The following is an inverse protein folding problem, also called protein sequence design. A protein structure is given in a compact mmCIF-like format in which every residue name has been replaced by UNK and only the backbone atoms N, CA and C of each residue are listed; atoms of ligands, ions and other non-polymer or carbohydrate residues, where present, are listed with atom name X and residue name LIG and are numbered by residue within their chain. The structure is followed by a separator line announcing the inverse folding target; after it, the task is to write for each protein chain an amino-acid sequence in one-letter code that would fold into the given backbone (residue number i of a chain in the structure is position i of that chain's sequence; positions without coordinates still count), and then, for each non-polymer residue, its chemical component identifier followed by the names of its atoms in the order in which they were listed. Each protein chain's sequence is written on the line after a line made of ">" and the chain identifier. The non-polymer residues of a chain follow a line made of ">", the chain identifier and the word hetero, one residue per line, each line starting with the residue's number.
data_IF_587530786711
#
_entry.id   IF_587530786711
#
_cell.length_a   1.000
_cell.length_b   1.000
_cell.length_c   1.000
_cell.angle_alpha   90.00
_cell.angle_beta   90.00
_cell.angle_gamma   90.00
#
_symmetry.space_group_name_H-M   'P 1'
#
loop_
_entity.id
_entity.type
_entity.pdbx_description
1 polymer ?
#
# COMPACT_ATOMS: atom_id res chain seq x y z
N UNK A 1 13.90 -2.81 15.48
CA UNK A 1 11.97 -2.36 15.60
C UNK A 1 12.02 -1.30 16.77
N UNK A 2 12.17 -0.06 17.05
CA UNK A 2 11.16 0.61 18.13
C UNK A 2 9.82 0.28 17.61
N UNK A 3 9.04 0.29 18.57
CA UNK A 3 7.07 0.00 18.21
C UNK A 3 6.65 0.63 19.97
N UNK A 4 5.77 1.41 19.90
CA UNK A 4 5.10 2.00 20.78
C UNK A 4 3.75 1.62 20.83
N UNK A 5 2.92 0.98 21.94
CA UNK A 5 1.41 0.74 21.98
C UNK A 5 0.62 1.95 21.88
N UNK A 6 -0.58 2.15 21.10
CA UNK A 6 -1.27 3.33 21.07
C UNK A 6 -2.35 2.74 21.40
N UNK A 7 -3.66 3.94 21.87
CA UNK A 7 -4.85 3.35 21.92
C UNK A 7 -5.89 4.60 20.86
N UNK A 8 -6.14 4.07 19.92
CA UNK A 8 -7.18 4.59 18.89
C UNK A 8 -8.74 4.29 19.92
N UNK A 9 -9.73 5.35 19.33
CA UNK A 9 -10.91 5.11 20.11
C UNK A 9 -12.09 4.99 18.22
N UNK A 10 -12.65 4.20 17.83
CA UNK A 10 -13.35 3.77 16.94
C UNK A 10 -14.68 5.23 17.35
N UNK A 11 -14.92 6.29 16.22
CA UNK A 11 -15.60 7.19 15.89
C UNK A 11 -16.76 6.85 15.25
N UNK A 12 -17.26 5.25 14.94
CA UNK A 12 -18.49 4.99 14.91
C UNK A 12 -19.41 4.46 16.18
N UNK A 13 -18.48 4.22 16.88
CA UNK A 13 -18.77 2.83 17.85
C UNK A 13 -18.21 3.51 19.31
N UNK A 14 -17.28 3.58 19.07
CA UNK A 14 -16.78 4.41 20.66
C UNK A 14 -16.04 3.49 21.14
N UNK A 15 -15.81 2.06 20.67
CA UNK A 15 -14.83 0.97 20.75
C UNK A 15 -13.53 1.71 21.02
N UNK A 16 -12.60 1.56 22.48
CA UNK A 16 -11.00 1.92 22.12
C UNK A 16 -10.60 0.06 21.75
N UNK A 17 -8.79 0.75 21.16
CA UNK A 17 -8.57 -0.46 20.11
C UNK A 17 -7.30 -0.16 20.79
N UNK A 18 -6.50 -1.10 20.96
CA UNK A 18 -4.42 -0.92 21.11
C UNK A 18 -3.97 -1.34 19.82
N UNK A 19 -3.13 -0.71 18.91
CA UNK A 19 -2.17 -0.36 18.07
C UNK A 19 -1.04 -0.74 18.64
N UNK A 20 0.06 -1.01 17.64
CA UNK A 20 1.84 -0.93 17.83
C UNK A 20 2.22 0.17 16.86
N UNK A 21 2.31 1.10 16.78
CA UNK A 21 2.51 2.46 15.78
C UNK A 21 4.94 1.76 15.74
N UNK A 22 5.34 1.87 14.56
CA UNK A 22 6.43 1.76 14.48
C UNK A 22 7.02 2.78 14.62
N UNK A 23 8.35 2.92 15.35
CA UNK A 23 8.86 4.66 16.02
C UNK A 23 10.54 4.79 15.19
N UNK A 24 10.75 3.59 15.26
CA UNK A 24 12.17 3.27 14.02
C UNK A 24 12.10 1.76 13.91
N UNK A 25 12.82 1.97 12.03
CA UNK A 25 13.50 0.90 11.57
C UNK A 25 14.76 0.87 10.86
N UNK A 26 14.62 -0.05 9.98
CA UNK A 26 15.74 -0.33 8.99
C UNK A 26 15.44 -0.99 8.15
N UNK A 27 16.45 -0.94 6.87
CA UNK A 27 15.96 -2.15 5.28
C UNK A 27 17.12 -3.34 5.58
N UNK A 28 17.51 -3.15 6.63
CA UNK A 28 18.33 -4.96 6.97
C UNK A 28 17.51 -5.98 6.66
N UNK A 29 18.09 -6.69 5.63
CA UNK A 29 17.33 -7.72 5.38
C UNK A 29 15.94 -7.69 4.81
N UNK A 30 15.56 -6.20 4.12
CA UNK A 30 14.67 -6.22 3.21
C UNK A 30 14.19 -6.60 2.32
N UNK A 31 13.44 -6.67 1.39
CA UNK A 31 12.78 -7.28 0.34
C UNK A 31 12.28 -5.84 -0.35
N UNK A 32 12.97 -5.61 -1.67
CA UNK A 32 12.35 -4.73 -2.07
C UNK A 32 11.43 -5.46 -3.65
N UNK A 33 10.41 -4.91 -4.31
CA UNK A 33 9.29 -5.54 -4.70
C UNK A 33 9.56 -3.88 -5.80
N UNK A 34 9.00 -4.24 -7.36
CA UNK A 34 8.74 -3.47 -8.20
C UNK A 34 7.77 -2.68 -8.53
N UNK A 35 6.73 -2.48 -7.41
CA UNK A 35 5.67 -1.72 -6.68
C UNK A 35 5.90 -1.25 -5.89
N UNK A 36 7.63 -0.65 -5.19
CA UNK A 36 7.26 -0.02 -4.27
C UNK A 36 7.52 -1.02 -2.96
N UNK A 37 6.43 -1.72 -3.01
CA UNK A 37 6.55 -2.25 -1.32
C UNK A 37 7.71 -2.95 -1.04
N UNK A 38 8.09 -2.85 0.68
CA UNK A 38 8.78 -3.05 0.92
C UNK A 38 9.18 -4.20 2.09
N UNK A 39 9.21 -5.48 2.13
CA UNK A 39 8.82 -6.58 3.21
C UNK A 39 10.34 -6.27 3.78
N UNK A 40 10.25 -6.36 4.92
CA UNK A 40 11.47 -6.88 6.02
C UNK A 40 10.62 -6.22 7.68
N UNK A 41 11.24 -7.53 8.03
CA UNK A 41 10.94 -7.51 9.67
C UNK A 41 11.03 -6.32 10.88
N UNK A 42 12.05 -5.26 10.39
CA UNK A 42 12.47 -4.39 11.00
C UNK A 42 11.93 -2.87 9.73
N UNK A 43 11.30 -2.99 9.08
CA UNK A 43 10.46 -2.09 8.15
C UNK A 43 9.66 -1.75 8.47
N UNK A 44 9.64 -0.17 9.17
CA UNK A 44 7.92 0.27 9.70
C UNK A 44 6.90 0.56 8.88
N UNK A 45 5.77 -0.47 9.95
CA UNK A 45 4.57 -0.36 9.20
C UNK A 45 3.45 0.75 9.71
N UNK A 46 3.81 1.79 9.19
CA UNK A 46 2.87 3.08 9.53
C UNK A 46 1.37 2.89 9.39
N UNK A 47 1.18 2.38 10.10
CA UNK A 47 -0.88 2.64 10.10
C UNK A 47 -1.19 4.05 10.22
N UNK A 48 -1.95 4.28 8.85
CA UNK A 48 -2.57 5.17 8.90
C UNK A 48 -4.61 4.95 8.90
N UNK A 49 -5.16 3.88 8.54
CA UNK A 49 -6.14 2.84 8.62
C UNK A 49 -6.02 1.88 9.35
N UNK A 50 -7.67 1.88 10.09
CA UNK A 50 -7.70 0.54 11.38
C UNK A 50 -9.06 0.42 11.01
N UNK A 51 -9.41 -0.98 11.45
CA UNK A 51 -10.52 -1.78 11.12
C UNK A 51 -11.00 -1.89 12.59
N UNK A 52 -12.35 -1.60 13.21
CA UNK A 52 -13.26 -1.80 14.53
C UNK A 52 -13.61 -3.02 14.65
N UNK A 53 -12.96 -3.73 15.11
CA UNK A 53 -13.30 -5.37 15.74
C UNK A 53 -14.85 -5.34 16.29
N UNK A 54 -14.96 -4.47 16.59
CA UNK A 54 -16.69 -3.97 17.42
C UNK A 54 -17.80 -4.33 16.05
N UNK A 55 -17.54 -2.89 15.44
CA UNK A 55 -18.03 -2.29 14.41
C UNK A 55 -17.98 -2.64 12.55
N UNK A 56 -16.68 -3.22 13.03
CA UNK A 56 -16.19 -3.54 11.80
C UNK A 56 -16.11 -2.80 10.50
N UNK A 57 -16.21 -1.59 10.51
CA UNK A 57 -15.75 -0.15 10.09
C UNK A 57 -14.34 0.00 9.90
N UNK A 58 -14.16 0.49 8.86
CA UNK A 58 -12.74 1.13 8.82
C UNK A 58 -12.76 2.61 9.00
N UNK A 59 -12.03 3.28 9.58
CA UNK A 59 -11.70 4.42 9.83
C UNK A 59 -10.36 4.72 10.16
N UNK A 60 -9.87 6.34 10.04
CA UNK A 60 -8.56 6.93 10.04
C UNK A 60 -8.00 7.04 11.80
N UNK A 61 -6.76 6.76 11.56
CA UNK A 61 -6.27 6.78 12.72
C UNK A 61 -5.86 8.18 13.26
N UNK A 62 -6.43 8.75 14.42
CA UNK A 62 -6.45 10.50 14.42
C UNK A 62 -4.49 10.06 15.29
N UNK A 63 -4.14 11.45 15.70
CA UNK A 63 -2.82 11.40 16.27
C UNK A 63 -2.76 10.47 17.71
N UNK A 64 -2.03 9.90 18.05
CA UNK A 64 -2.02 9.08 19.26
C UNK A 64 -2.36 9.59 20.53
N UNK A 65 -3.76 9.36 21.16
CA UNK A 65 -3.22 9.98 22.64
C UNK A 65 -2.80 8.74 23.16
N UNK A 66 -1.64 9.39 23.92
CA UNK A 66 -0.87 8.38 24.75
C UNK A 66 -1.86 8.39 25.99
N UNK A 67 -2.88 8.26 26.31
CA UNK A 67 -3.62 7.71 27.54
C UNK A 67 -3.33 6.63 29.00
N UNK A 68 -1.67 7.56 29.67
CA UNK A 68 -0.81 6.81 30.85
C UNK A 68 -1.75 6.18 31.36
N UNK A 69 -3.68 6.28 31.83
CA UNK A 69 -4.01 5.59 33.04
C UNK A 69 -4.78 4.71 32.11
N UNK A 70 -5.07 4.21 30.90
CA UNK A 70 -5.31 2.79 30.58
C UNK A 70 -4.37 1.72 30.52
N UNK A 71 -5.51 0.82 31.11
CA UNK A 71 -4.92 -0.52 30.94
C UNK A 71 -4.46 -1.13 29.43
N UNK A 72 -3.68 -1.16 28.94
CA UNK A 72 -3.43 -1.87 27.63
C UNK A 72 -3.55 -3.05 27.62
N UNK A 73 -3.68 -3.75 28.43
CA UNK A 73 -3.81 -5.40 28.08
C UNK A 73 -4.94 -5.81 28.06
N UNK A 74 -6.37 -5.08 28.52
CA UNK A 74 -7.69 -5.72 28.32
C UNK A 74 -8.35 -4.45 27.30
N UNK A 75 -7.96 -4.25 26.37
CA UNK A 75 -8.45 -3.66 25.06
C UNK A 75 -7.73 -4.42 24.03
N UNK A 76 -8.88 -4.95 22.70
CA UNK A 76 -8.89 -5.54 21.87
C UNK A 76 -7.96 -4.70 20.78
N UNK A 77 -6.91 -5.85 20.09
CA UNK A 77 -6.16 -5.38 19.05
C UNK A 77 -7.02 -4.55 17.63
N UNK A 78 -6.06 -3.50 17.29
CA UNK A 78 -7.45 -3.33 15.72
C UNK A 78 -6.71 -3.72 14.87
N UNK A 79 -8.05 -3.96 14.14
CA UNK A 79 -7.54 -4.92 12.98
C UNK A 79 -7.10 -4.63 11.76
N UNK A 80 -5.91 -4.78 10.61
CA UNK A 80 -5.80 -4.44 9.49
C UNK A 80 -6.66 -4.49 8.43
N UNK A 81 -7.30 -3.73 7.51
CA UNK A 81 -8.32 -3.50 6.91
C UNK A 81 -7.71 -4.52 5.77
N UNK A 82 -8.53 -5.04 5.20
CA UNK A 82 -8.33 -5.83 4.25
C UNK A 82 -8.47 -5.26 2.80
N UNK A 83 -8.52 -6.48 1.63
CA UNK A 83 -9.22 -5.38 0.27
C UNK A 83 -10.16 -4.95 0.53
N UNK A 84 -11.17 -5.97 0.74
CA UNK A 84 -12.60 -5.00 0.39
C UNK A 84 -13.02 -4.16 1.16
N UNK A 85 -12.30 -3.81 2.47
CA UNK A 85 -12.90 -3.34 3.39
C UNK A 85 -11.90 -1.89 3.07
N UNK A 86 -11.18 -1.95 2.42
CA UNK A 86 -10.56 -0.57 1.74
C UNK A 86 -11.05 -0.14 0.55
N UNK A 87 -11.70 -0.81 -0.47
CA UNK A 87 -12.78 -0.98 -1.58
C UNK A 87 -14.02 -0.39 -1.14
N UNK A 88 -14.64 -0.47 -0.15
CA UNK A 88 -15.98 -0.37 0.82
C UNK A 88 -15.43 1.24 1.18
N UNK A 89 -14.64 1.45 2.14
CA UNK A 89 -14.39 2.71 2.70
C UNK A 89 -14.37 3.72 1.10
N UNK A 90 -13.36 3.25 -0.13
CA UNK A 90 -13.38 4.49 -1.00
C UNK A 90 -14.82 4.87 -1.72
N UNK A 91 -15.98 3.81 -1.31
CA UNK A 91 -17.12 3.98 -1.85
C UNK A 91 -18.35 4.59 -0.88
N UNK A 92 -17.85 4.86 0.70
CA UNK A 92 -18.25 5.51 1.21
C UNK A 92 -18.35 6.84 1.28
N UNK A 93 -19.35 7.50 1.94
CA UNK A 93 -19.77 8.73 2.27
C UNK A 93 -18.47 9.87 2.81
N UNK A 94 -17.23 9.11 3.27
CA UNK A 94 -16.49 9.56 4.25
C UNK A 94 -15.59 10.64 3.43
N UNK A 95 -15.21 11.98 3.72
CA UNK A 95 -14.33 12.49 3.10
C UNK A 95 -13.08 12.39 3.07
N UNK A 96 -12.38 12.35 1.78
CA UNK A 96 -11.23 11.89 1.55
C UNK A 96 -9.72 12.85 1.02
N UNK A 97 -9.09 13.45 1.90
CA UNK A 97 -7.72 14.19 0.95
C UNK A 97 -7.47 13.48 -0.24
N UNK A 98 -6.76 14.11 -1.00
CA UNK A 98 -6.05 13.30 -1.97
C UNK A 98 -5.06 12.49 -1.48
N UNK A 99 -4.50 12.49 -0.35
CA UNK A 99 -3.17 11.76 -0.46
C UNK A 99 -3.82 10.81 0.13
N UNK A 100 -4.55 11.06 1.11
CA UNK A 100 -5.53 9.59 1.81
C UNK A 100 -5.61 8.83 0.73
N UNK A 101 -6.67 9.31 -0.27
CA UNK A 101 -7.17 8.64 -1.79
C UNK A 101 -6.07 7.41 -2.21
N UNK A 102 -4.99 8.58 -2.31
CA UNK A 102 -3.69 7.82 -2.75
C UNK A 102 -3.02 6.31 -2.30
N UNK A 103 -3.48 6.91 -0.64
CA UNK A 103 -2.04 5.62 0.09
C UNK A 103 -2.86 4.51 -0.12
N UNK A 104 -4.98 4.80 0.25
CA UNK A 104 -5.60 3.75 0.01
C UNK A 104 -5.70 3.04 -1.01
N UNK A 105 -5.23 3.41 -2.44
CA UNK A 105 -5.19 2.93 -3.90
C UNK A 105 -3.97 2.45 -3.73
N UNK A 106 -3.00 3.09 -3.32
CA UNK A 106 -1.64 2.01 -2.96
C UNK A 106 -1.60 0.88 -2.67
N UNK A 107 -2.62 0.89 -1.12
CA UNK A 107 -2.96 -0.40 -0.26
C UNK A 107 -3.61 -1.53 -1.10
N UNK A 108 -4.59 -1.02 -1.82
CA UNK A 108 -5.14 -2.20 -2.99
C UNK A 108 -4.73 -2.35 -3.70
N UNK A 109 -3.85 -1.39 -4.21
CA UNK A 109 -2.57 -2.45 -5.51
C UNK A 109 -1.75 -3.07 -4.56
N UNK A 110 -1.10 -3.04 -3.63
CA UNK A 110 -0.06 -3.39 -2.58
C UNK A 110 -0.80 -5.44 -2.72
N UNK A 111 -2.14 -5.11 -2.12
CA UNK A 111 -2.67 -6.16 -1.22
C UNK A 111 -3.40 -7.26 -3.07
N UNK A 112 -3.24 -6.43 -4.04
CA UNK A 112 -3.55 -7.20 -5.01
C UNK A 112 -1.94 -8.29 -5.84
N UNK A 113 -1.02 -7.37 -5.30
CA UNK A 113 0.44 -8.21 -5.75
C UNK A 113 1.01 -8.61 -4.75
N UNK A 114 0.26 -9.17 -3.43
CA UNK A 114 0.83 -9.88 -2.37
C UNK A 114 0.19 -11.14 -2.63
N UNK A 115 -1.16 -11.43 -3.54
CA UNK A 115 -1.61 -12.43 -3.89
C UNK A 115 -0.38 -13.21 -5.16
N UNK A 116 0.22 -12.34 -5.69
CA UNK A 116 1.40 -12.80 -6.62
C UNK A 116 2.41 -13.07 -5.72
N UNK A 117 2.83 -12.27 -4.35
CA UNK A 117 3.82 -12.81 -3.59
C UNK A 117 3.79 -14.46 -3.03
N UNK A 118 2.45 -14.40 -2.68
CA UNK A 118 2.03 -15.66 -1.77
C UNK A 118 1.71 -16.53 -3.02
N UNK A 119 1.75 -16.46 -3.99
CA UNK A 119 1.68 -17.41 -4.97
C UNK A 119 -0.03 -18.47 -4.91
N UNK A 120 -0.48 -16.91 -4.73
CA UNK A 120 -2.31 -17.17 -5.17
C UNK A 120 -2.45 -16.60 -6.39
N UNK A 121 -3.48 -17.37 -7.21
CA UNK A 121 -4.08 -16.47 -7.81
C UNK A 121 -5.02 -14.97 -7.65
N UNK A 122 -4.36 -13.90 -8.86
CA UNK A 122 -4.13 -12.68 -8.60
C UNK A 122 -6.04 -12.15 -8.61
N UNK A 123 -6.69 -13.11 -9.44
CA UNK A 123 -8.09 -12.35 -9.30
C UNK A 123 -9.32 -13.88 -9.09
N UNK A 124 -9.20 -14.46 -7.79
CA UNK A 124 -9.98 -15.14 -7.22
C UNK A 124 -11.44 -15.30 -7.66
N UNK A 125 -12.01 -13.75 -7.52
CA UNK A 125 -13.18 -13.51 -7.72
C UNK A 125 -13.53 -12.63 -9.21
N UNK A 126 -14.62 -13.24 -9.60
CA UNK A 126 -15.14 -12.58 -10.69
C UNK A 126 -15.29 -11.01 -11.08
N UNK A 127 -15.25 -10.34 -9.64
CA UNK A 127 -15.46 -8.61 -9.39
C UNK A 127 -13.83 -8.45 -9.40
N UNK A 128 -12.67 -9.04 -9.18
CA UNK A 128 -11.48 -8.43 -9.03
C UNK A 128 -10.98 -7.86 -9.45
N UNK A 129 -10.82 -8.64 -11.06
CA UNK A 129 -10.16 -8.14 -12.32
C UNK A 129 -11.02 -6.52 -12.51
N UNK A 130 -12.12 -6.39 -12.20
CA UNK A 130 -12.95 -4.96 -12.49
C UNK A 130 -12.48 -3.98 -11.19
N UNK A 131 -12.04 -4.07 -10.37
CA UNK A 131 -11.69 -3.54 -9.07
C UNK A 131 -10.53 -2.86 -9.42
N UNK A 132 -9.19 -4.14 -9.45
CA UNK A 132 -8.15 -3.59 -9.69
C UNK A 132 -7.58 -3.04 -10.91
N UNK A 133 -8.31 -3.36 -11.97
CA UNK A 133 -8.38 -2.38 -13.52
C UNK A 133 -8.92 -1.00 -13.36
N UNK A 134 -9.92 -1.15 -12.57
CA UNK A 134 -10.35 0.51 -12.07
C UNK A 134 -9.06 1.27 -10.81
N UNK A 135 -8.69 0.32 -9.96
CA UNK A 135 -7.91 1.05 -9.25
C UNK A 135 -6.78 1.52 -9.89
N UNK A 136 -5.97 0.83 -10.58
CA UNK A 136 -5.00 0.99 -11.02
C UNK A 136 -5.41 2.50 -12.26
N UNK A 137 -6.19 2.56 -12.77
CA UNK A 137 -6.23 3.61 -13.84
C UNK A 137 -6.78 4.72 -13.26
N UNK A 138 -6.93 4.88 -12.30
CA UNK A 138 -7.90 6.40 -10.85
C UNK A 138 -6.17 6.54 -10.25
N UNK A 139 -5.25 5.71 -9.90
CA UNK A 139 -4.21 5.62 -9.08
C UNK A 139 -3.07 6.33 -10.01
N UNK A 140 -2.96 6.11 -11.60
CA UNK A 140 -2.19 6.39 -12.60
C UNK A 140 -2.91 7.78 -12.82
N UNK A 141 -3.95 8.47 -12.92
CA UNK A 141 -4.50 9.88 -13.27
C UNK A 141 -3.68 10.24 -11.73
N UNK A 142 -3.90 10.10 -10.97
CA UNK A 142 -3.41 11.01 -9.47
C UNK A 142 -1.88 10.96 -9.55
N UNK A 143 -1.11 10.11 -10.01
CA UNK A 143 0.35 10.11 -9.99
C UNK A 143 0.91 11.41 -10.65
N UNK A 144 1.31 12.42 -10.04
CA UNK A 144 2.01 13.26 -10.54
C UNK A 144 3.82 12.90 -11.14
N UNK A 145 4.29 13.11 -12.23
CA UNK A 145 5.64 12.46 -12.98
C UNK A 145 6.48 13.37 -12.22
N UNK A 146 6.35 14.39 -10.95
CA UNK A 146 7.88 15.28 -11.27
C UNK A 146 8.97 14.96 -10.43
N UNK A 147 8.40 13.78 -10.06
CA UNK A 147 9.87 12.94 -9.69
C UNK A 147 10.21 12.00 -9.67
N UNK A 148 11.06 11.30 -9.66
CA UNK A 148 11.94 9.95 -10.18
C UNK A 148 11.22 8.91 -9.56
N UNK A 149 10.72 8.73 -8.36
CA UNK A 149 9.91 7.59 -8.18
C UNK A 149 8.44 7.60 -8.74
N UNK A 150 8.09 8.59 -8.02
CA UNK A 150 6.16 8.90 -9.42
C UNK A 150 6.78 8.21 -10.45
N UNK A 151 7.27 8.71 -11.00
CA UNK A 151 7.96 8.00 -12.75
C UNK A 151 8.29 6.33 -12.80
N UNK A 152 8.30 5.56 -11.58
CA UNK A 152 9.03 4.61 -11.45
C UNK A 152 7.69 3.51 -10.69
N UNK A 153 7.13 4.19 -9.81
CA UNK A 153 5.44 3.73 -9.53
C UNK A 153 4.29 3.48 -10.65
N UNK A 154 4.13 4.95 -11.84
CA UNK A 154 3.37 4.93 -12.71
C UNK A 154 4.14 4.23 -13.82
N UNK A 155 4.94 3.94 -14.03
CA UNK A 155 5.66 3.09 -14.82
C UNK A 155 5.71 1.64 -14.71
N UNK A 156 5.50 1.15 -13.23
CA UNK A 156 4.95 -0.09 -13.14
C UNK A 156 3.19 -0.32 -13.25
N UNK A 157 2.74 0.40 -12.66
CA UNK A 157 0.99 0.58 -12.87
C UNK A 157 0.59 0.22 -14.82
N UNK A 158 1.44 0.63 -15.42
CA UNK A 158 1.40 0.86 -16.86
C UNK A 158 1.98 -0.56 -17.48
N UNK A 159 2.87 -0.85 -16.60
CA UNK A 159 3.38 -2.29 -16.80
C UNK A 159 2.23 -3.60 -16.93
N UNK A 160 2.41 -3.37 -15.75
CA UNK A 160 0.83 -4.08 -14.93
C UNK A 160 -0.40 -4.10 -15.95
N UNK A 161 -0.80 -2.91 -16.50
CA UNK A 161 -2.07 -3.30 -17.47
C UNK A 161 -1.27 -3.68 -18.95
N UNK A 162 -0.08 -3.97 -18.83
CA UNK A 162 0.39 -4.11 -20.63
C UNK A 162 0.54 -3.07 -21.23
N UNK A 163 0.89 -2.14 -20.66
CA UNK A 163 1.25 -1.23 -22.10
C UNK A 163 2.85 -0.85 -21.97
N UNK A 164 3.21 -2.16 -22.23
CA UNK A 164 4.83 -1.88 -22.62
C UNK A 164 5.61 -0.56 -23.22
N UNK A 165 4.83 -0.10 -24.00
CA UNK A 165 5.84 0.99 -24.87
C UNK A 165 5.43 2.20 -24.36
N UNK A 166 4.35 2.55 -23.50
CA UNK A 166 4.69 3.42 -22.79
C UNK A 166 5.16 3.17 -21.06
N UNK A 167 5.67 1.77 -20.39
CA UNK A 167 5.88 1.68 -19.37
C UNK A 167 7.32 1.95 -19.46
N UNK A 168 8.22 1.89 -20.89
CA UNK A 168 9.61 2.19 -21.38
C UNK A 168 9.86 4.04 -22.06
N UNK A 169 8.57 4.25 -22.06
CA UNK A 169 8.88 5.66 -22.19
C UNK A 169 9.19 6.61 -20.79
N UNK A 170 8.26 6.15 -19.94
CA UNK A 170 8.01 6.47 -18.07
C UNK A 170 9.90 6.31 -17.76
N UNK A 171 10.03 4.99 -18.31
CA UNK A 171 11.77 4.32 -17.41
C UNK A 171 12.22 5.42 -18.29
N UNK A 172 12.35 5.87 -19.27
CA UNK A 172 13.97 6.67 -19.90
C UNK A 172 13.96 7.97 -19.39
N UNK A 173 12.88 8.44 -19.31
CA UNK A 173 12.65 9.75 -18.43
C UNK A 173 13.35 9.95 -16.80
N UNK A 174 13.90 8.63 -16.47
CA UNK A 174 14.35 8.39 -15.12
C UNK A 174 15.83 8.56 -15.45
N UNK A 175 16.57 9.76 -14.78
CA UNK A 175 18.12 9.81 -15.20
C UNK A 175 18.58 9.33 -14.02
N UNK A 176 18.43 9.94 -12.71
CA UNK A 176 18.76 9.28 -11.72
C UNK A 176 19.94 8.18 -11.53
N UNK A 177 21.31 8.15 -10.98
CA UNK A 177 21.97 6.86 -11.10
C UNK A 177 21.75 5.98 -9.80
N UNK A 178 20.47 6.29 -9.00
CA UNK A 178 20.49 5.85 -7.93
C UNK A 178 19.02 4.46 -8.22
N UNK A 179 18.85 4.76 -9.14
CA UNK A 179 17.44 3.93 -10.01
C UNK A 179 17.79 3.27 -11.13
N UNK A 180 19.12 3.67 -11.74
CA UNK A 180 19.54 2.53 -12.80
C UNK A 180 19.36 1.08 -12.58
N UNK A 181 19.46 0.67 -11.64
CA UNK A 181 19.65 -0.78 -11.04
C UNK A 181 18.09 -0.98 -11.00
N UNK A 182 17.24 -0.50 -10.25
CA UNK A 182 15.49 -0.90 -10.54
C UNK A 182 15.30 -0.74 -11.97
N UNK A 183 15.53 0.42 -13.05
CA UNK A 183 14.82 0.78 -14.05
C UNK A 183 15.64 -0.47 -15.14
N UNK A 184 16.91 -0.97 -14.77
CA UNK A 184 17.59 -1.69 -15.75
C UNK A 184 16.75 -3.27 -15.79
N UNK A 185 16.31 -3.73 -14.46
CA UNK A 185 15.36 -4.56 -13.93
C UNK A 185 14.02 -4.88 -14.61
N UNK A 186 12.90 -3.30 -14.67
CA UNK A 186 12.01 -2.83 -14.96
C UNK A 186 11.84 -3.42 -16.41
N UNK A 187 13.01 -2.26 -17.32
CA UNK A 187 12.94 -2.92 -19.14
C UNK A 187 13.24 -3.87 -18.85
N UNK A 188 13.71 -4.81 -18.40
CA UNK A 188 14.03 -6.11 -18.82
C UNK A 188 12.64 -7.01 -18.74
N UNK A 189 11.83 -6.76 -17.49
CA UNK A 189 10.89 -7.63 -17.42
C UNK A 189 9.52 -7.08 -18.56
N UNK A 190 9.62 -5.83 -18.81
CA UNK A 190 8.87 -5.08 -19.50
C UNK A 190 9.08 -5.67 -21.05
N UNK A 191 10.31 -5.71 -21.67
CA UNK A 191 11.07 -6.68 -23.02
C UNK A 191 10.71 -8.10 -23.20
N UNK A 192 10.17 -8.97 -21.70
CA UNK A 192 9.50 -10.21 -21.27
C UNK A 192 8.37 -10.25 -21.97
N UNK A 193 7.87 -9.27 -21.75
CA UNK A 193 6.08 -8.84 -21.70
C UNK A 193 5.51 -9.72 -19.87
N UNK A 194 6.42 -9.37 -19.14
CA UNK A 194 5.89 -10.16 -17.83
C UNK A 194 5.45 -8.83 -17.18
N UNK A 195 4.10 -9.26 -16.69
CA UNK A 195 3.40 -8.04 -16.02
C UNK A 195 3.07 -8.13 -14.37
N UNK A 196 3.36 -9.77 -14.09
CA UNK A 196 3.29 -9.52 -12.57
C UNK A 196 4.18 -9.14 -11.80
N UNK A 197 3.81 -8.52 -10.30
CA UNK A 197 5.27 -7.78 -9.45
C UNK A 197 6.67 -9.10 -9.45
N UNK A 198 7.78 -8.46 -9.36
CA UNK A 198 9.17 -8.74 -8.93
C UNK A 198 10.16 -8.25 -7.61
N UNK A 199 10.52 -9.13 -7.33
CA UNK A 199 11.77 -8.52 -6.61
C UNK A 199 12.72 -8.19 -7.54
N UNK A 200 13.18 -6.96 -6.61
CA UNK A 200 14.18 -6.36 -7.11
C UNK A 200 15.59 -6.37 -6.35
N UNK A 201 17.06 -6.64 -7.30
CA UNK A 201 17.62 -7.89 -7.18
C UNK A 201 18.77 -6.57 -6.65
#
# INVERSE_FOLDING_TARGET
>A
MLITPEITTCPHCATKHRYYQAMSGNTIGATFYSDGFVQGSMYPDFKVFGKCTSCHKVFKLEEPNSDENTDFDDLPDLQQPELYDYVKFLNSTEELSAEEEEYIRTKIWWLFNDRVRMNKPLFPENSDKAIWKQNILILISMIHTNDPESLLKKAELVRHLGQFRHCRSLLKSVKQEEYQKVKRQMLRKCMQRQRKVFVIE
#
